data_IF_493436595632
#
_entry.id   IF_493436595632
#
_cell.length_a   1.000
_cell.length_b   1.000
_cell.length_c   1.000
_cell.angle_alpha   90.00
_cell.angle_beta   90.00
_cell.angle_gamma   90.00
#
_symmetry.space_group_name_H-M   'P 1'
#
loop_
_entity.id
_entity.type
_entity.pdbx_description
1 polymer ?
#
# COMPACT_ATOMS: atom_id res chain seq x y z
N UNK A 1 15.67 -90.06 -4.19
CA UNK A 1 16.13 -89.05 -2.91
C UNK A 1 17.32 -87.86 -3.36
N UNK A 2 16.82 -86.77 -3.06
CA UNK A 2 17.18 -85.87 -3.62
C UNK A 2 17.54 -85.06 -1.98
N UNK A 3 18.53 -85.23 -1.86
CA UNK A 3 19.06 -84.19 -0.30
C UNK A 3 19.42 -82.74 -1.11
N UNK A 4 18.81 -82.01 -0.37
CA UNK A 4 18.90 -80.76 -0.44
C UNK A 4 20.23 -80.35 0.49
N UNK A 5 20.84 -79.43 0.27
CA UNK A 5 22.48 -78.90 0.98
C UNK A 5 21.72 -77.71 2.16
N UNK A 6 21.83 -78.05 2.93
CA UNK A 6 21.64 -76.94 3.97
C UNK A 6 22.67 -75.59 3.82
N UNK A 7 22.04 -74.43 4.18
CA UNK A 7 22.48 -73.16 4.21
C UNK A 7 22.98 -72.90 5.49
N UNK A 8 24.80 -72.22 5.13
CA UNK A 8 25.13 -71.80 6.46
C UNK A 8 24.39 -70.63 7.35
N UNK A 9 23.96 -70.74 8.48
CA UNK A 9 24.03 -70.14 9.46
C UNK A 9 24.96 -68.58 9.45
N UNK A 10 24.82 -67.33 8.62
CA UNK A 10 25.80 -66.55 9.20
C UNK A 10 25.80 -66.03 10.62
N UNK A 11 26.56 -65.99 11.43
CA UNK A 11 26.57 -65.62 12.80
C UNK A 11 26.94 -64.08 12.33
N UNK A 12 25.44 -63.22 13.06
CA UNK A 12 25.83 -62.05 13.44
C UNK A 12 26.68 -61.53 14.21
N UNK A 13 27.42 -61.05 13.63
CA UNK A 13 28.62 -60.03 14.93
C UNK A 13 27.87 -58.79 15.00
N UNK A 14 27.54 -59.07 16.23
CA UNK A 14 26.87 -57.62 17.43
C UNK A 14 28.16 -57.25 17.36
N UNK A 15 28.72 -55.56 16.77
CA UNK A 15 29.60 -55.13 16.78
C UNK A 15 28.25 -53.87 17.44
N UNK A 16 29.38 -53.38 18.94
CA UNK A 16 28.69 -52.16 19.27
C UNK A 16 28.64 -50.90 18.39
N UNK A 17 27.32 -50.64 17.95
CA UNK A 17 26.71 -49.36 16.99
C UNK A 17 27.11 -48.34 17.86
N UNK A 18 28.60 -47.46 17.68
CA UNK A 18 28.94 -46.13 18.33
C UNK A 18 27.55 -45.25 17.25
N UNK A 19 27.05 -44.87 17.90
CA UNK A 19 26.05 -43.73 17.50
C UNK A 19 26.92 -42.55 17.71
N UNK A 20 27.21 -42.44 16.62
CA UNK A 20 27.85 -41.02 15.95
C UNK A 20 26.53 -40.17 15.98
N UNK A 21 26.96 -39.36 16.79
CA UNK A 21 25.69 -38.13 16.88
C UNK A 21 25.87 -37.46 16.50
N UNK A 22 25.63 -36.93 15.38
CA UNK A 22 25.42 -35.86 14.14
C UNK A 22 25.17 -35.22 14.74
N UNK A 23 25.75 -34.02 15.31
CA UNK A 23 25.29 -32.68 15.93
C UNK A 23 25.27 -32.26 14.47
N UNK A 24 24.34 -31.10 14.27
CA UNK A 24 23.69 -30.05 12.74
C UNK A 24 24.61 -29.78 13.33
N UNK A 25 26.11 -29.77 12.74
CA UNK A 25 26.91 -28.27 12.15
C UNK A 25 26.13 -27.21 11.11
N UNK A 26 24.76 -27.15 11.61
CA UNK A 26 24.52 -25.65 10.94
C UNK A 26 24.38 -24.98 12.04
N UNK A 27 25.59 -24.65 12.27
CA UNK A 27 25.91 -22.89 12.46
C UNK A 27 25.62 -22.46 11.56
N UNK A 28 24.50 -21.35 11.40
CA UNK A 28 23.98 -21.00 10.81
C UNK A 28 25.09 -19.97 9.64
N UNK A 29 25.26 -20.23 9.02
CA UNK A 29 26.12 -19.75 7.44
C UNK A 29 24.91 -18.58 7.99
N UNK A 30 25.86 -17.28 7.64
CA UNK A 30 25.21 -16.11 7.68
C UNK A 30 24.87 -15.65 6.06
N UNK A 31 23.33 -16.24 5.93
CA UNK A 31 23.30 -16.01 4.24
C UNK A 31 23.14 -14.32 4.22
N UNK A 32 24.29 -14.43 2.78
CA UNK A 32 24.81 -13.42 1.95
C UNK A 32 23.04 -12.58 1.59
N UNK A 33 23.53 -11.25 1.64
CA UNK A 33 22.58 -10.52 1.04
C UNK A 33 22.46 -10.92 -0.11
N UNK A 34 21.36 -11.13 -0.52
CA UNK A 34 21.05 -11.28 -2.07
C UNK A 34 21.54 -10.13 -3.22
N UNK A 35 22.19 -10.69 -4.33
CA UNK A 35 22.20 -9.52 -5.26
C UNK A 35 21.26 -8.60 -5.69
N UNK A 36 21.85 -7.63 -5.89
CA UNK A 36 21.01 -6.11 -6.03
C UNK A 36 20.25 -7.16 -7.75
N UNK A 37 18.90 -6.91 -7.84
CA UNK A 37 18.23 -6.67 -9.08
C UNK A 37 17.48 -8.49 -9.49
N UNK A 38 18.11 -9.08 -7.98
CA UNK A 38 17.60 -10.89 -7.71
C UNK A 38 16.26 -10.85 -7.81
N UNK A 39 15.71 -11.86 -7.62
CA UNK A 39 13.80 -12.27 -7.42
C UNK A 39 14.18 -12.04 -5.96
N UNK A 40 14.98 -12.40 -5.03
CA UNK A 40 14.74 -12.16 -3.81
C UNK A 40 15.03 -11.14 -3.01
N UNK A 41 15.72 -10.38 -4.19
CA UNK A 41 16.11 -8.83 -2.98
C UNK A 41 14.10 -7.72 -3.53
N UNK A 42 14.07 -8.17 -4.90
CA UNK A 42 12.71 -7.94 -5.44
C UNK A 42 11.65 -8.01 -4.09
N UNK A 43 11.77 -9.82 -3.66
CA UNK A 43 10.78 -9.88 -2.57
C UNK A 43 11.11 -9.88 -1.44
N UNK A 44 12.02 -8.90 -0.44
CA UNK A 44 12.27 -8.36 0.04
C UNK A 44 12.47 -7.11 0.52
N UNK A 45 12.61 -6.07 -0.95
CA UNK A 45 12.18 -5.36 -1.21
C UNK A 45 10.66 -4.77 -1.07
N UNK A 46 9.52 -5.57 -1.63
CA UNK A 46 8.64 -5.80 -1.68
C UNK A 46 7.88 -5.95 0.16
N UNK A 47 8.31 -6.87 0.59
CA UNK A 47 7.71 -7.17 1.41
C UNK A 47 8.12 -5.90 3.07
N UNK A 48 9.33 -5.12 2.73
CA UNK A 48 9.97 -4.33 3.67
C UNK A 48 8.76 -2.89 2.89
N UNK A 49 8.36 -2.86 2.16
CA UNK A 49 7.60 -1.81 2.06
C UNK A 49 6.19 -1.95 1.94
N UNK A 50 5.90 -3.05 2.02
CA UNK A 50 4.43 -3.46 2.41
C UNK A 50 4.50 -3.56 4.00
N UNK A 51 5.78 -3.93 4.77
CA UNK A 51 5.64 -3.29 6.32
C UNK A 51 5.66 -2.15 6.77
N UNK A 52 6.77 -0.56 5.80
CA UNK A 52 6.35 0.16 6.25
C UNK A 52 5.15 1.05 5.74
N UNK A 53 4.47 0.26 4.32
CA UNK A 53 3.05 0.91 4.30
C UNK A 53 1.77 0.60 5.51
N UNK A 54 2.17 -0.59 6.21
CA UNK A 54 1.51 -1.21 7.26
C UNK A 54 1.06 -0.38 8.39
N UNK A 55 2.76 0.26 8.90
CA UNK A 55 3.08 1.16 9.84
C UNK A 55 2.39 2.55 9.68
N UNK A 56 3.17 3.06 8.66
CA UNK A 56 2.77 3.97 8.01
C UNK A 56 0.48 4.20 8.34
N UNK A 57 -0.09 2.84 7.65
CA UNK A 57 -1.22 2.64 7.71
C UNK A 57 -1.65 3.18 9.21
N UNK A 58 -1.20 2.24 10.25
CA UNK A 58 -1.22 2.50 11.57
C UNK A 58 -1.32 3.28 12.25
N UNK A 59 -0.15 4.14 12.07
CA UNK A 59 0.27 5.46 12.48
C UNK A 59 -0.66 6.58 11.86
N UNK A 60 -1.06 6.60 10.75
CA UNK A 60 -2.14 7.55 10.20
C UNK A 60 -3.55 7.26 10.98
N UNK A 61 -3.46 6.17 10.99
CA UNK A 61 -5.40 5.34 11.53
C UNK A 61 -5.40 6.54 13.21
N UNK A 62 -4.43 5.94 13.63
CA UNK A 62 -4.16 6.20 15.55
C UNK A 62 -4.41 7.76 15.49
N UNK A 63 -4.02 8.86 14.46
CA UNK A 63 -4.04 10.18 14.94
C UNK A 63 -5.29 10.40 13.61
N UNK A 64 -5.81 9.82 13.28
CA UNK A 64 -6.93 10.29 11.72
C UNK A 64 -7.95 10.92 12.48
N UNK A 65 -8.42 12.67 12.16
CA UNK A 65 -9.53 13.20 11.73
C UNK A 65 -10.59 12.62 10.66
N UNK A 66 -12.00 12.58 11.68
CA UNK A 66 -12.49 11.78 10.74
C UNK A 66 -13.44 12.98 9.44
N UNK A 67 -13.57 12.92 8.32
CA UNK A 67 -13.64 13.65 7.10
C UNK A 67 -15.19 13.96 7.68
N UNK A 68 -15.20 15.39 7.61
CA UNK A 68 -17.03 15.61 7.51
C UNK A 68 -17.25 15.95 6.54
N UNK A 69 -18.03 15.52 5.39
CA UNK A 69 -18.44 16.17 4.32
C UNK A 69 -19.09 17.44 4.22
N UNK A 70 -18.62 18.52 3.40
CA UNK A 70 -18.98 19.78 3.15
C UNK A 70 -18.93 20.20 1.85
N UNK A 71 -19.24 21.19 2.22
CA UNK A 71 -19.61 22.26 0.69
C UNK A 71 -18.16 22.84 -0.13
N UNK A 72 -17.15 22.77 0.93
CA UNK A 72 -15.48 23.31 0.37
C UNK A 72 -15.21 21.92 -0.53
N UNK A 73 -14.41 22.59 -1.33
CA UNK A 73 -14.04 21.22 -2.17
C UNK A 73 -12.23 22.17 -1.75
N UNK A 74 -10.98 21.18 -1.43
CA UNK A 74 -10.52 21.28 -1.09
C UNK A 74 -9.20 20.43 -2.01
N UNK A 75 -8.23 20.87 -2.92
CA UNK A 75 -7.21 20.24 -3.68
C UNK A 75 -5.98 20.20 -3.36
N UNK A 76 -5.49 18.55 -3.75
CA UNK A 76 -4.23 18.60 -3.65
C UNK A 76 -3.79 17.40 -4.08
N UNK A 77 -2.31 17.36 -4.58
CA UNK A 77 -1.27 16.08 -4.86
C UNK A 77 -1.09 15.33 -4.37
N UNK A 78 -1.70 14.14 -5.16
CA UNK A 78 -1.20 12.60 -4.99
C UNK A 78 0.46 11.97 -4.90
N UNK A 79 1.10 11.39 -4.59
CA UNK A 79 2.21 10.91 -4.92
C UNK A 79 2.28 10.37 -5.98
N UNK A 80 1.61 9.88 -7.01
CA UNK A 80 1.50 9.68 -8.13
C UNK A 80 1.22 11.40 -9.67
N UNK A 81 1.46 11.96 -8.89
CA UNK A 81 1.56 13.78 -8.91
C UNK A 81 0.07 14.13 -9.73
N UNK A 82 -1.12 13.16 -9.35
CA UNK A 82 -2.63 13.23 -9.67
C UNK A 82 -3.65 14.61 -8.86
N UNK A 83 -4.14 15.60 -9.24
CA UNK A 83 -4.69 16.49 -8.70
C UNK A 83 -5.96 15.46 -7.63
N UNK A 84 -6.38 15.25 -6.43
CA UNK A 84 -7.92 15.05 -6.00
C UNK A 84 -8.14 15.93 -5.45
N UNK A 85 -9.41 15.64 -5.30
CA UNK A 85 -10.33 16.69 -4.31
C UNK A 85 -11.09 16.14 -3.00
N UNK A 86 -10.78 16.73 -1.88
CA UNK A 86 -11.45 16.50 -1.12
C UNK A 86 -12.90 17.23 -0.54
N UNK A 87 -14.04 16.86 -0.50
CA UNK A 87 -14.88 17.61 -0.20
C UNK A 87 -14.96 17.76 1.74
N UNK A 88 -14.99 19.18 2.22
CA UNK A 88 -14.73 19.18 3.34
C UNK A 88 -15.98 19.89 4.27
N UNK A 89 -16.24 20.13 5.35
CA UNK A 89 -16.52 21.22 6.20
C UNK A 89 -15.65 22.40 6.18
N UNK A 90 -16.09 23.60 6.15
CA UNK A 90 -15.85 24.80 6.05
C UNK A 90 -14.64 24.87 7.48
N UNK A 91 -14.79 24.10 8.82
CA UNK A 91 -13.89 23.95 9.83
C UNK A 91 -12.70 23.21 9.50
N UNK A 92 -12.81 22.33 8.85
CA UNK A 92 -12.21 21.41 8.13
C UNK A 92 -10.84 22.01 7.84
N UNK A 93 -11.31 22.76 6.54
CA UNK A 93 -10.88 23.50 5.51
C UNK A 93 -10.15 24.67 6.02
N UNK A 94 -10.72 25.48 6.96
CA UNK A 94 -10.19 26.68 7.18
C UNK A 94 -8.85 25.80 8.12
N UNK A 95 -8.87 24.78 9.25
CA UNK A 95 -8.10 23.91 9.71
C UNK A 95 -6.76 23.79 9.27
N UNK A 96 -7.07 23.18 7.93
CA UNK A 96 -6.14 23.08 7.10
C UNK A 96 -5.33 24.29 6.39
N UNK A 97 -5.66 25.25 6.08
CA UNK A 97 -5.19 26.42 5.77
C UNK A 97 -4.59 27.08 7.14
N UNK A 98 -4.85 27.20 8.01
CA UNK A 98 -4.01 27.55 9.21
C UNK A 98 -3.09 26.25 9.60
N UNK A 99 -2.88 25.67 9.09
CA UNK A 99 -2.09 24.22 9.46
C UNK A 99 -2.40 23.99 10.94
N UNK A 100 -3.31 23.62 11.46
CA UNK A 100 -4.29 22.86 12.31
C UNK A 100 -4.41 21.70 11.75
N UNK A 101 -4.53 21.06 10.73
CA UNK A 101 -4.33 19.73 9.76
C UNK A 101 -3.61 19.78 9.36
N UNK A 102 -3.14 18.54 8.66
CA UNK A 102 -2.36 18.11 6.96
C UNK A 102 -3.60 16.97 6.43
N UNK A 103 -2.93 16.84 5.53
CA UNK A 103 -3.52 15.21 4.38
C UNK A 103 -2.28 14.62 4.33
N UNK A 104 -2.71 13.27 4.72
CA UNK A 104 -1.55 12.14 4.76
C UNK A 104 -2.55 11.24 3.79
N UNK A 105 -0.86 10.40 3.32
CA UNK A 105 -1.39 9.10 2.56
C UNK A 105 -1.34 7.95 3.93
N UNK A 106 -2.58 7.32 3.66
CA UNK A 106 -2.79 5.99 4.46
C UNK A 106 -2.78 4.91 3.59
N UNK A 107 -2.13 4.03 3.29
CA UNK A 107 -2.05 3.17 2.62
C UNK A 107 -3.02 1.90 3.19
N UNK A 108 -3.87 1.58 1.93
CA UNK A 108 -4.97 0.38 2.77
C UNK A 108 -4.90 -0.91 1.50
N UNK A 109 -5.03 -2.38 1.81
CA UNK A 109 -5.03 -2.94 0.44
C UNK A 109 -5.65 -2.73 -0.72
N UNK A 110 -4.75 -2.37 -1.82
CA UNK A 110 -5.33 -1.91 -2.99
C UNK A 110 -5.45 -0.67 -3.42
N UNK A 111 -5.28 0.10 -2.49
CA UNK A 111 -5.44 1.65 -2.87
C UNK A 111 -4.90 2.47 -1.71
N UNK A 112 -4.60 3.77 -2.35
CA UNK A 112 -4.32 4.74 -1.24
C UNK A 112 -4.72 5.73 -0.79
N UNK A 113 -5.44 5.49 0.70
CA UNK A 113 -6.44 6.67 0.65
C UNK A 113 -5.77 7.85 1.20
N UNK A 114 -6.21 8.87 1.83
CA UNK A 114 -6.04 10.24 2.12
C UNK A 114 -6.81 10.54 3.73
N UNK A 115 -5.76 11.11 4.68
CA UNK A 115 -6.44 10.95 6.16
C UNK A 115 -6.52 12.51 6.27
N UNK A 116 -7.10 13.33 7.06
CA UNK A 116 -6.90 14.31 7.80
C UNK A 116 -6.15 13.57 9.21
N UNK A 117 -5.05 14.24 9.37
CA UNK A 117 -4.34 14.55 10.66
C UNK A 117 -4.08 15.73 11.61
N UNK A 118 -4.02 15.70 12.73
CA UNK A 118 -3.40 16.98 13.28
C UNK A 118 -2.04 17.30 13.00
N UNK A 119 -1.36 18.48 13.43
CA UNK A 119 -0.46 18.88 13.27
C UNK A 119 0.55 18.33 14.12
N UNK A 120 0.46 17.83 15.21
CA UNK A 120 1.45 17.37 15.60
C UNK A 120 2.19 16.37 15.48
N UNK A 121 1.20 14.88 14.71
CA UNK A 121 0.82 13.84 14.29
C UNK A 121 1.66 13.97 12.27
N UNK A 122 1.42 15.39 11.36
CA UNK A 122 1.82 15.85 10.35
C UNK A 122 3.65 16.22 10.79
N UNK A 123 4.02 16.70 12.36
CA UNK A 123 5.11 17.12 12.11
C UNK A 123 5.88 16.03 12.51
N UNK A 124 5.23 15.07 12.97
CA UNK A 124 5.73 13.64 13.67
C UNK A 124 6.28 13.15 12.60
N UNK A 125 4.92 12.78 11.49
CA UNK A 125 5.69 12.65 9.96
C UNK A 125 6.30 12.57 8.99
N UNK A 126 6.56 13.89 8.73
CA UNK A 126 7.55 14.30 7.84
C UNK A 126 9.03 14.47 8.29
N UNK A 127 9.17 13.75 9.96
CA UNK A 127 10.73 13.71 10.14
C UNK A 127 10.94 12.30 9.72
N UNK A 128 9.89 11.57 10.35
CA UNK A 128 10.18 9.70 9.76
C UNK A 128 10.18 9.57 7.88
N UNK A 129 8.93 9.97 7.49
CA UNK A 129 8.19 9.96 6.36
C UNK A 129 7.79 10.68 5.42
N UNK A 130 8.60 11.87 4.99
CA UNK A 130 8.13 12.92 4.59
C UNK A 130 7.08 13.24 3.43
N UNK A 131 7.25 11.99 2.53
CA UNK A 131 6.61 11.29 1.45
C UNK A 131 5.10 11.17 1.62
N UNK A 132 4.90 10.75 3.12
CA UNK A 132 3.61 10.46 3.49
C UNK A 132 3.02 11.67 3.41
N UNK A 133 3.08 12.83 3.71
CA UNK A 133 2.42 14.24 4.19
C UNK A 133 2.02 14.62 2.43
N UNK A 134 0.74 14.65 2.38
CA UNK A 134 0.86 15.85 1.04
C UNK A 134 0.40 16.91 0.95
N UNK A 135 -0.74 17.73 2.68
CA UNK A 135 -0.44 18.95 2.24
C UNK A 135 -0.64 19.20 3.81
N UNK A 136 0.34 20.34 3.75
CA UNK A 136 0.82 20.49 5.62
C UNK A 136 0.89 22.45 5.37
N UNK A 137 0.00 23.34 5.96
CA UNK A 137 0.75 24.50 5.85
C UNK A 137 1.10 24.98 7.18
N UNK A 138 2.74 24.86 7.09
CA UNK A 138 3.40 24.95 8.73
C UNK A 138 4.08 26.40 7.73
N UNK A 139 4.21 27.29 9.20
CA UNK A 139 5.44 28.32 8.73
C UNK A 139 6.70 27.76 8.13
N UNK A 140 7.04 28.75 7.43
CA UNK A 140 8.57 28.68 6.89
C UNK A 140 8.85 27.39 5.54
N UNK A 141 7.90 26.17 5.82
CA UNK A 141 8.24 25.43 4.88
C UNK A 141 6.77 24.42 4.34
N UNK A 142 5.66 25.67 3.83
CA UNK A 142 4.76 24.57 3.66
C UNK A 142 4.87 23.40 2.37
N UNK A 143 4.26 22.26 2.37
CA UNK A 143 4.04 21.37 1.71
C UNK A 143 2.82 20.81 0.98
N UNK A 144 2.81 20.55 -0.50
CA UNK A 144 2.10 20.06 -1.58
C UNK A 144 1.12 21.46 -1.80
N UNK A 145 1.72 22.96 -1.54
CA UNK A 145 1.34 24.17 -2.44
C UNK A 145 1.16 23.86 -3.96
N UNK A 146 0.23 24.40 -4.19
CA UNK A 146 0.48 24.29 -6.10
C UNK A 146 0.27 25.81 -6.44
N UNK A 147 0.85 26.34 -7.27
CA UNK A 147 0.27 27.93 -7.75
C UNK A 147 -0.69 27.62 -8.38
N UNK A 148 -1.88 28.71 -8.94
CA UNK A 148 -2.96 28.83 -9.69
C UNK A 148 -2.80 28.19 -10.87
N UNK A 149 -1.37 28.33 -11.56
CA UNK A 149 -0.95 28.20 -12.79
C UNK A 149 -1.41 26.56 -13.04
N UNK A 150 0.07 25.91 -11.59
CA UNK A 150 0.14 24.31 -11.82
C UNK A 150 -1.49 23.75 -11.76
N UNK A 151 -1.89 24.32 -10.78
CA UNK A 151 -3.84 23.96 -10.57
C UNK A 151 -4.66 23.62 -11.40
N UNK A 152 -4.55 24.72 -12.24
CA UNK A 152 -4.86 24.62 -13.39
C UNK A 152 -4.49 24.04 -14.92
N UNK A 153 -3.44 23.81 -15.29
CA UNK A 153 -2.82 23.00 -16.34
C UNK A 153 -2.96 21.65 -15.86
N UNK A 154 -3.17 21.12 -14.67
CA UNK A 154 -3.38 19.78 -13.91
C UNK A 154 -4.71 19.86 -13.94
N UNK A 155 -5.69 20.79 -13.93
CA UNK A 155 -7.17 20.29 -14.06
C UNK A 155 -7.21 20.06 -15.82
N UNK A 156 -6.74 20.55 -16.29
CA UNK A 156 -7.06 20.46 -17.74
C UNK A 156 -6.12 19.56 -18.62
N UNK A 157 -5.01 18.52 -18.07
CA UNK A 157 -4.70 17.50 -18.13
C UNK A 157 -5.25 16.53 -17.85
N UNK A 158 -5.99 16.54 -16.16
CA UNK A 158 -7.02 15.61 -15.94
C UNK A 158 -8.22 15.11 -16.55
N UNK A 159 -8.63 16.27 -17.29
CA UNK A 159 -9.97 16.40 -18.28
C UNK A 159 -9.46 15.39 -19.55
N UNK A 160 -8.43 15.55 -20.12
CA UNK A 160 -7.47 15.04 -21.40
C UNK A 160 -7.40 14.06 -20.92
N UNK A 161 -6.84 13.24 -20.15
CA UNK A 161 -7.03 11.74 -19.76
C UNK A 161 -8.24 10.78 -19.17
N UNK A 162 -9.26 11.43 -19.52
CA UNK A 162 -10.73 10.70 -18.28
C UNK A 162 -10.60 10.23 -19.57
N UNK A 163 -10.58 8.75 -20.05
CA UNK A 163 -11.05 7.69 -20.61
C UNK A 163 -12.65 7.76 -20.97
N UNK A 164 -13.19 8.32 -21.59
CA UNK A 164 -14.24 9.07 -22.85
C UNK A 164 -15.22 7.84 -21.91
N UNK A 165 -16.38 8.35 -21.15
CA UNK A 165 -16.85 7.49 -20.43
C UNK A 165 -18.05 7.43 -22.01
N UNK A 166 -17.82 6.07 -22.61
CA UNK A 166 -18.70 5.73 -24.09
C UNK A 166 -19.89 5.09 -23.03
N UNK A 167 -20.80 6.70 -23.10
CA UNK A 167 -22.29 6.14 -23.04
C UNK A 167 -23.03 5.58 -23.92
N UNK A 168 -23.12 4.14 -23.21
CA UNK A 168 -24.02 3.23 -23.52
C UNK A 168 -25.45 3.57 -23.40
N UNK A 169 -25.63 4.36 -24.60
CA UNK A 169 -27.16 4.46 -25.39
C UNK A 169 -27.82 3.07 -25.52
N UNK A 170 -28.05 2.52 -23.78
CA UNK A 170 -29.14 1.33 -24.40
C UNK A 170 -30.46 1.54 -25.18
N UNK A 171 -30.40 1.74 -25.83
CA UNK A 171 -31.74 1.86 -26.86
C UNK A 171 -32.81 0.56 -26.38
N UNK A 172 -33.89 1.73 -25.16
CA UNK A 172 -34.66 1.42 -24.96
C UNK A 172 -35.86 1.03 -26.04
N UNK A 173 -36.08 -0.16 -27.07
CA UNK A 173 -36.97 -0.06 -27.79
C UNK A 173 -38.19 -0.79 -27.21
N UNK A 174 -38.85 0.38 -26.43
CA UNK A 174 -40.23 -0.21 -26.39
C UNK A 174 -40.56 -0.91 -27.60
N UNK A 175 -40.97 -1.93 -27.82
CA UNK A 175 -41.95 -2.64 -28.79
C UNK A 175 -43.50 -2.87 -28.43
N UNK A 176 -43.87 -1.31 -29.12
CA UNK A 176 -45.28 -1.20 -29.60
C UNK A 176 -45.75 -2.86 -29.55
N UNK A 177 -46.74 -2.78 -28.68
CA UNK A 177 -47.97 -4.17 -28.77
C UNK A 177 -49.44 -2.93 -28.80
N UNK A 178 -50.01 -3.28 -29.88
CA UNK A 178 -51.16 -2.10 -29.94
C UNK A 178 -52.74 -3.90 -29.66
N UNK A 179 -53.57 -2.78 -29.29
CA UNK A 179 -54.73 -4.07 -28.56
C UNK A 179 -55.24 -4.33 -29.90
N UNK A 180 -55.95 -5.93 -30.15
CA UNK A 180 -57.32 -6.09 -31.00
C UNK A 180 -58.48 -6.78 -29.83
N UNK A 181 -59.47 -6.39 -29.92
CA UNK A 181 -60.92 -5.89 -29.69
C UNK A 181 -61.03 -6.91 -28.23
#
# INVERSE_FOLDING_TARGET
>A
PSQKPARPERTAATGPLIAVRREPLLASVPKLPPLPGSREAQRLESRKQLEQDRALGERVASSEVPLVPGERAFYFVTRKNRLRRLELSTEQALALESGALAVAERPEPGQIAHALIPRDAAEALLRDLPRAVRFFNRPGEPVGFLSEEELRTRQEAEVDEAPGNEETAAEANSADAAPSV
#
